data_IF_351972188290
#
_entry.id   IF_351972188290
#
_cell.length_a   1.000
_cell.length_b   1.000
_cell.length_c   1.000
_cell.angle_alpha   90.00
_cell.angle_beta   90.00
_cell.angle_gamma   90.00
#
_symmetry.space_group_name_H-M   'P 1'
#
loop_
_entity.id
_entity.type
_entity.pdbx_description
1 polymer ?
#
# COMPACT_ATOMS: atom_id res chain seq x y z
N UNK A 1 -21.72 4.37 -31.51
CA UNK A 1 -20.18 4.55 -31.29
C UNK A 1 -19.86 3.31 -31.76
N UNK A 2 -18.58 3.14 -32.24
CA UNK A 2 -18.30 1.65 -32.94
C UNK A 2 -17.64 1.27 -31.61
N UNK A 3 -17.09 0.47 -31.15
CA UNK A 3 -16.21 -0.36 -29.94
C UNK A 3 -15.20 -0.39 -30.87
N UNK A 4 -14.25 0.37 -29.74
CA UNK A 4 -12.60 0.41 -30.37
C UNK A 4 -12.37 -1.43 -29.95
N UNK A 5 -11.79 -2.08 -31.61
CA UNK A 5 -11.28 -3.14 -30.92
C UNK A 5 -10.09 -3.03 -30.09
N UNK A 6 -9.94 -4.17 -29.08
CA UNK A 6 -9.21 -4.41 -27.94
C UNK A 6 -7.51 -4.62 -29.10
N UNK A 7 -6.97 -4.18 -28.30
CA UNK A 7 -5.08 -4.64 -28.95
C UNK A 7 -4.74 -5.71 -28.31
N UNK A 8 -3.75 -6.71 -28.96
CA UNK A 8 -3.16 -8.23 -28.91
C UNK A 8 -2.94 -8.34 -27.61
N UNK A 9 -2.59 -7.32 -27.00
CA UNK A 9 -1.42 -7.40 -25.86
C UNK A 9 -3.09 -7.67 -24.32
N UNK A 10 -3.91 -6.41 -25.19
CA UNK A 10 -5.41 -6.78 -23.49
C UNK A 10 -5.70 -8.20 -24.49
N UNK A 11 -6.15 -8.55 -25.34
CA UNK A 11 -6.79 -9.88 -25.61
C UNK A 11 -6.19 -11.05 -24.61
N UNK A 12 -4.34 -11.01 -24.94
CA UNK A 12 -3.64 -11.72 -24.06
C UNK A 12 -3.56 -11.43 -22.36
N UNK A 13 -3.87 -10.40 -22.23
CA UNK A 13 -3.80 -10.49 -20.27
C UNK A 13 -5.42 -10.82 -20.18
N UNK A 14 -6.03 -10.98 -20.53
CA UNK A 14 -7.58 -11.07 -20.63
C UNK A 14 -7.39 -12.95 -20.56
N UNK A 15 -6.78 -13.69 -21.61
CA UNK A 15 -6.62 -14.81 -21.88
C UNK A 15 -5.70 -15.72 -20.84
N UNK A 16 -4.45 -14.41 -20.15
CA UNK A 16 -3.75 -15.04 -18.92
C UNK A 16 -4.89 -15.48 -17.44
N UNK A 17 -5.51 -14.33 -17.70
CA UNK A 17 -6.40 -13.93 -16.23
C UNK A 17 -7.52 -14.49 -16.19
N UNK A 18 -7.82 -15.50 -17.60
CA UNK A 18 -8.68 -16.54 -17.87
C UNK A 18 -8.41 -17.56 -17.29
N UNK A 19 -7.05 -17.90 -17.64
CA UNK A 19 -6.56 -19.00 -17.57
C UNK A 19 -6.22 -18.86 -15.60
N UNK A 20 -5.68 -17.74 -15.13
CA UNK A 20 -5.06 -18.61 -13.42
C UNK A 20 -7.10 -18.30 -12.78
N UNK A 21 -8.07 -18.07 -13.13
CA UNK A 21 -9.13 -18.01 -12.77
C UNK A 21 -9.58 -19.44 -12.77
N UNK A 22 -9.75 -20.32 -13.91
CA UNK A 22 -9.98 -21.66 -14.20
C UNK A 22 -9.37 -22.42 -13.30
N UNK A 23 -7.70 -22.29 -13.21
CA UNK A 23 -6.89 -22.87 -12.27
C UNK A 23 -7.61 -22.75 -10.98
N UNK A 24 -7.92 -21.69 -10.41
CA UNK A 24 -7.86 -21.22 -8.99
C UNK A 24 -9.08 -21.62 -8.67
N UNK A 25 -10.31 -21.38 -9.60
CA UNK A 25 -11.86 -21.41 -9.14
C UNK A 25 -12.22 -22.65 -8.29
N UNK A 26 -12.11 -23.76 -8.45
CA UNK A 26 -12.28 -24.62 -7.00
C UNK A 26 -12.00 -24.75 -6.12
N UNK A 27 -10.47 -24.35 -6.13
CA UNK A 27 -9.72 -24.30 -4.92
C UNK A 27 -10.61 -23.12 -4.07
N UNK A 28 -10.59 -22.11 -4.53
CA UNK A 28 -10.90 -20.44 -3.73
C UNK A 28 -12.92 -20.57 -3.85
N UNK A 29 -13.77 -21.80 -3.84
CA UNK A 29 -14.80 -21.85 -3.90
C UNK A 29 -15.57 -20.83 -5.52
N UNK A 30 -14.82 -20.05 -6.20
CA UNK A 30 -15.37 -18.87 -7.14
C UNK A 30 -16.25 -19.64 -7.84
N UNK A 31 -17.09 -19.39 -8.30
CA UNK A 31 -17.94 -19.06 -9.57
C UNK A 31 -17.88 -17.79 -10.24
N UNK A 32 -18.69 -17.60 -11.52
CA UNK A 32 -18.91 -16.18 -12.38
C UNK A 32 -19.79 -15.41 -11.43
N UNK A 33 -20.91 -16.21 -11.14
CA UNK A 33 -21.55 -15.08 -9.59
C UNK A 33 -20.64 -14.91 -8.90
N UNK A 34 -20.26 -15.74 -7.99
CA UNK A 34 -19.55 -15.15 -6.83
C UNK A 34 -18.79 -13.83 -7.30
N UNK A 35 -17.64 -13.79 -8.30
CA UNK A 35 -16.52 -13.22 -8.21
C UNK A 35 -17.26 -11.92 -8.87
N UNK A 36 -18.48 -11.81 -9.33
CA UNK A 36 -19.36 -11.19 -10.25
C UNK A 36 -19.62 -9.95 -9.02
N UNK A 37 -20.23 -10.79 -7.57
CA UNK A 37 -20.69 -10.34 -6.67
C UNK A 37 -19.39 -9.15 -5.68
N UNK A 38 -18.32 -10.00 -5.75
CA UNK A 38 -17.35 -9.32 -5.33
C UNK A 38 -16.23 -8.08 -5.83
N UNK A 39 -16.75 -8.24 -7.43
CA UNK A 39 -16.43 -7.17 -8.45
C UNK A 39 -17.10 -6.21 -8.02
N UNK A 40 -18.67 -6.33 -7.59
CA UNK A 40 -19.79 -5.19 -7.48
C UNK A 40 -19.81 -4.83 -8.71
N UNK A 41 -20.17 -6.13 -9.51
CA UNK A 41 -20.47 -5.98 -10.92
C UNK A 41 -21.47 -6.75 -11.77
N UNK A 42 -22.14 -6.91 -12.84
CA UNK A 42 -22.70 -8.16 -12.86
C UNK A 42 -22.19 -9.33 -13.84
N UNK A 43 -22.70 -10.37 -13.51
CA UNK A 43 -22.11 -11.95 -14.08
C UNK A 43 -21.10 -11.77 -15.45
N UNK A 44 -22.24 -10.86 -16.48
CA UNK A 44 -21.90 -10.46 -17.76
C UNK A 44 -20.87 -9.93 -17.96
N UNK A 45 -20.74 -8.48 -17.02
CA UNK A 45 -19.50 -7.90 -17.20
C UNK A 45 -18.35 -8.40 -16.77
N UNK A 46 -18.33 -9.63 -15.89
CA UNK A 46 -17.22 -10.31 -15.84
C UNK A 46 -16.51 -11.43 -16.98
N UNK A 47 -17.81 -11.72 -17.29
CA UNK A 47 -17.48 -12.65 -18.35
C UNK A 47 -17.13 -11.63 -20.36
N UNK A 48 -17.58 -10.52 -19.98
CA UNK A 48 -16.65 -9.92 -21.19
C UNK A 48 -15.57 -9.77 -20.42
N UNK A 49 -15.18 -9.78 -20.00
CA UNK A 49 -13.11 -9.18 -19.62
C UNK A 49 -12.76 -10.29 -19.33
N UNK A 50 -13.16 -11.48 -19.09
CA UNK A 50 -12.47 -12.89 -19.32
C UNK A 50 -12.30 -13.64 -20.67
N UNK A 51 -13.11 -12.80 -21.70
CA UNK A 51 -13.55 -13.51 -22.99
C UNK A 51 -12.82 -12.45 -23.67
N UNK A 52 -12.09 -11.16 -23.20
CA UNK A 52 -11.69 -9.98 -24.21
C UNK A 52 -12.41 -9.34 -25.14
N UNK A 53 -13.83 -9.20 -24.02
CA UNK A 53 -15.04 -8.11 -25.17
C UNK A 53 -15.06 -6.97 -24.39
N UNK A 54 -14.11 -6.55 -23.78
CA UNK A 54 -14.00 -5.24 -23.01
C UNK A 54 -12.38 -5.23 -22.18
N UNK A 55 -11.72 -4.20 -22.06
CA UNK A 55 -10.55 -4.17 -21.52
C UNK A 55 -10.29 -4.05 -19.94
N UNK A 56 -9.62 -4.77 -19.28
CA UNK A 56 -9.63 -4.93 -18.01
C UNK A 56 -8.77 -4.03 -17.68
N UNK A 57 -9.05 -3.02 -16.69
CA UNK A 57 -8.85 -1.52 -16.17
C UNK A 57 -8.21 -2.01 -14.89
N UNK A 58 -7.63 -0.97 -14.66
CA UNK A 58 -6.60 -1.06 -12.91
C UNK A 58 -6.94 -1.21 -12.19
N UNK A 59 -8.86 -0.84 -12.03
CA UNK A 59 -9.57 -1.23 -10.57
C UNK A 59 -9.68 -2.66 -10.60
N UNK A 60 -10.41 -2.67 -11.81
CA UNK A 60 -10.68 -4.54 -11.63
C UNK A 60 -9.53 -5.33 -11.80
N UNK A 61 -8.39 -4.93 -12.71
CA UNK A 61 -7.02 -5.77 -11.91
C UNK A 61 -6.68 -5.94 -10.79
N UNK A 62 -6.71 -5.21 -10.23
CA UNK A 62 -6.39 -4.71 -8.80
C UNK A 62 -7.40 -5.86 -7.47
N UNK A 63 -8.76 -5.29 -8.32
CA UNK A 63 -9.82 -6.61 -7.56
C UNK A 63 -9.77 -7.99 -7.75
N UNK A 64 -9.27 -8.55 -9.12
CA UNK A 64 -8.98 -9.84 -9.55
C UNK A 64 -7.90 -10.47 -9.22
N UNK A 65 -6.42 -9.71 -8.76
CA UNK A 65 -5.29 -9.96 -8.14
C UNK A 65 -5.70 -10.34 -6.31
N UNK A 66 -6.58 -9.66 -5.51
CA UNK A 66 -7.27 -9.67 -4.45
C UNK A 66 -7.62 -10.73 -4.38
N UNK A 67 -8.99 -10.57 -5.30
CA UNK A 67 -9.92 -12.12 -5.20
C UNK A 67 -8.98 -13.40 -5.31
N UNK A 68 -8.10 -13.44 -6.51
CA UNK A 68 -7.59 -14.81 -7.05
C UNK A 68 -6.14 -14.76 -6.23
N UNK A 69 -6.03 -13.87 -5.45
CA UNK A 69 -4.55 -14.56 -4.36
C UNK A 69 -3.52 -14.28 -5.57
N UNK A 70 -3.25 -13.29 -6.52
CA UNK A 70 -2.09 -13.05 -7.44
C UNK A 70 -1.21 -12.05 -7.36
N UNK A 71 -0.23 -11.80 -8.06
CA UNK A 71 0.35 -10.61 -8.47
C UNK A 71 -0.39 -9.95 -9.80
N UNK A 72 -0.61 -8.77 -10.32
CA UNK A 72 -0.96 -7.91 -11.29
C UNK A 72 -0.21 -8.86 -12.38
N UNK A 73 1.15 -8.53 -12.34
CA UNK A 73 1.93 -8.88 -13.12
C UNK A 73 1.79 -10.28 -13.86
N UNK A 74 1.67 -11.34 -12.90
CA UNK A 74 1.05 -12.90 -13.38
C UNK A 74 0.02 -12.66 -14.50
N UNK A 75 -0.73 -11.88 -15.11
CA UNK A 75 -1.70 -11.53 -15.85
C UNK A 75 -1.70 -10.35 -16.78
N UNK A 76 -0.69 -9.15 -16.05
CA UNK A 76 -1.03 -7.97 -17.45
C UNK A 76 0.49 -7.06 -16.49
N UNK A 77 1.53 -7.40 -16.95
CA UNK A 77 2.76 -6.30 -16.83
C UNK A 77 2.14 -5.05 -17.12
N UNK A 78 1.82 -5.03 -18.00
CA UNK A 78 1.46 -3.09 -18.38
C UNK A 78 0.41 -2.64 -17.43
N UNK A 79 -0.67 -3.29 -17.08
CA UNK A 79 -1.38 -2.80 -16.04
C UNK A 79 -0.69 -2.83 -14.48
N UNK A 80 -0.20 -3.92 -14.40
CA UNK A 80 1.05 -3.15 -12.82
C UNK A 80 1.82 -2.31 -13.44
N UNK A 81 2.85 -2.29 -14.18
CA UNK A 81 3.52 -0.47 -14.70
C UNK A 81 2.64 0.33 -14.46
N UNK A 82 1.21 0.62 -14.80
CA UNK A 82 0.41 1.45 -14.73
C UNK A 82 0.22 1.47 -13.69
N UNK A 83 0.01 1.14 -12.82
CA UNK A 83 -0.42 1.33 -11.62
C UNK A 83 0.90 1.86 -10.83
N UNK A 84 1.97 1.13 -10.97
CA UNK A 84 3.00 1.58 -10.66
C UNK A 84 3.33 2.81 -10.58
N UNK A 85 3.21 3.73 -12.06
CA UNK A 85 3.12 4.90 -12.28
C UNK A 85 2.57 5.42 -11.70
N UNK A 86 0.87 5.31 -11.52
CA UNK A 86 0.02 6.02 -11.18
C UNK A 86 0.51 5.96 -9.35
N UNK A 87 0.60 5.29 -9.02
CA UNK A 87 1.05 5.24 -7.30
C UNK A 87 2.78 5.95 -7.20
N UNK A 88 3.05 6.29 -8.61
CA UNK A 88 4.69 7.28 -8.51
C UNK A 88 3.99 8.45 -8.46
N UNK A 89 2.56 8.83 -9.02
CA UNK A 89 1.48 10.35 -9.02
C UNK A 89 1.67 10.66 -7.07
N UNK A 90 0.74 9.35 -7.06
CA UNK A 90 -0.23 9.65 -5.42
C UNK A 90 1.29 9.90 -4.34
N UNK A 91 2.32 8.70 -4.60
CA UNK A 91 3.64 8.84 -3.65
C UNK A 91 3.90 9.99 -3.26
N UNK A 92 3.79 11.16 -4.38
CA UNK A 92 4.01 12.69 -4.16
C UNK A 92 3.22 13.46 -3.07
N UNK A 93 2.11 12.75 -2.71
CA UNK A 93 0.78 13.22 -1.74
C UNK A 93 1.52 12.07 -0.74
N UNK A 94 1.75 11.10 -0.74
CA UNK A 94 2.14 10.29 0.60
C UNK A 94 3.36 10.61 0.80
N UNK A 95 4.85 10.90 0.17
CA UNK A 95 5.83 11.48 0.91
C UNK A 95 5.91 12.94 1.06
N UNK A 96 4.99 13.91 1.01
CA UNK A 96 4.66 14.84 1.85
C UNK A 96 3.88 14.91 2.72
N UNK A 97 2.81 13.50 3.26
CA UNK A 97 2.08 13.45 4.46
C UNK A 97 3.37 12.92 6.01
N UNK A 98 4.02 11.72 5.40
CA UNK A 98 5.72 11.83 6.30
C UNK A 98 6.49 12.27 6.25
N UNK A 99 7.39 12.81 5.36
CA UNK A 99 8.59 14.02 4.96
C UNK A 99 8.55 15.32 4.94
N UNK A 100 6.93 15.75 5.20
CA UNK A 100 6.83 17.12 5.59
C UNK A 100 6.84 17.25 7.49
N UNK A 101 6.82 16.46 8.09
CA UNK A 101 6.52 16.36 9.26
C UNK A 101 7.51 15.61 10.03
N UNK A 102 9.04 15.10 9.12
CA UNK A 102 10.28 15.10 9.43
C UNK A 102 11.04 15.84 9.05
N UNK A 103 11.35 16.78 10.24
CA UNK A 103 12.57 18.11 9.93
C UNK A 103 13.66 17.13 9.95
N UNK A 104 14.84 17.19 8.94
CA UNK A 104 15.79 16.50 8.54
C UNK A 104 16.38 16.39 9.92
N UNK A 105 16.73 15.03 10.26
CA UNK A 105 17.35 14.38 11.29
C UNK A 105 19.25 14.93 11.47
N UNK A 106 19.12 15.97 12.47
CA UNK A 106 20.11 16.70 12.71
C UNK A 106 21.66 15.48 12.96
N UNK A 107 22.41 16.19 12.92
CA UNK A 107 23.87 15.27 12.63
C UNK A 107 23.83 14.62 14.58
N UNK A 108 23.28 14.62 15.45
CA UNK A 108 23.28 14.21 16.48
C UNK A 108 22.09 12.88 16.57
N UNK A 109 20.89 13.13 15.93
CA UNK A 109 20.01 12.41 15.82
C UNK A 109 20.43 11.54 14.86
N UNK A 110 21.12 11.51 13.81
CA UNK A 110 21.65 10.32 12.68
C UNK A 110 22.85 9.63 13.68
N UNK A 111 23.52 10.06 14.10
CA UNK A 111 24.68 9.76 15.32
C UNK A 111 23.89 8.70 16.25
N UNK A 112 22.78 9.12 16.65
CA UNK A 112 22.25 8.28 18.06
C UNK A 112 21.82 6.95 17.27
N UNK A 113 20.47 7.15 16.40
CA UNK A 113 20.35 5.94 15.26
C UNK A 113 21.55 5.13 14.50
N UNK A 114 22.45 5.50 14.45
CA UNK A 114 24.14 4.59 13.91
C UNK A 114 24.70 3.83 15.48
N UNK A 115 24.36 4.71 16.22
CA UNK A 115 24.91 3.65 17.59
C UNK A 115 23.82 2.52 18.33
N UNK A 116 22.70 3.37 17.89
CA UNK A 116 20.96 2.36 18.56
C UNK A 116 21.44 1.19 17.39
N UNK A 117 21.16 1.23 16.11
CA UNK A 117 21.44 0.25 14.91
C UNK A 117 22.09 -0.92 15.35
N UNK A 118 23.84 -0.72 16.31
CA UNK A 118 24.95 -1.26 16.81
C UNK A 118 25.06 -2.22 17.92
N UNK A 119 23.88 -1.58 18.69
CA UNK A 119 23.42 -2.24 19.75
C UNK A 119 22.94 -3.68 19.89
N UNK A 120 23.06 -5.03 20.36
CA UNK A 120 22.34 -5.99 20.66
C UNK A 120 20.98 -5.69 21.32
N UNK A 121 20.01 -6.28 20.85
CA UNK A 121 18.52 -6.34 20.89
C UNK A 121 17.84 -6.02 22.14
N UNK A 122 18.29 -6.32 23.38
CA UNK A 122 18.27 -6.53 25.17
C UNK A 122 18.77 -4.81 25.15
N UNK A 123 20.17 -4.84 24.92
CA UNK A 123 20.86 -3.34 25.05
C UNK A 123 19.91 -1.91 24.43
N UNK A 124 19.33 -2.60 23.63
CA UNK A 124 19.01 -1.35 22.31
C UNK A 124 17.45 -0.96 23.62
N UNK A 125 16.54 -2.27 23.39
CA UNK A 125 15.29 -1.46 24.50
C UNK A 125 15.96 -1.37 25.81
N UNK A 126 16.81 -1.88 26.89
CA UNK A 126 17.25 -0.69 27.79
C UNK A 126 17.08 0.50 27.30
N UNK A 127 18.40 0.81 26.67
CA UNK A 127 18.15 2.11 26.18
C UNK A 127 17.14 2.85 25.82
N UNK A 128 15.98 2.70 25.26
CA UNK A 128 14.81 2.64 24.88
C UNK A 128 14.19 3.47 26.40
N UNK A 129 13.95 2.30 27.36
CA UNK A 129 13.42 2.43 28.38
C UNK A 129 14.11 3.84 29.56
N UNK A 130 15.62 3.73 29.60
CA UNK A 130 15.92 4.56 30.31
C UNK A 130 15.90 6.12 29.71
N UNK A 131 16.05 6.31 28.72
CA UNK A 131 15.70 7.84 26.96
C UNK A 131 14.15 7.79 27.85
N UNK A 132 13.41 6.86 27.72
CA UNK A 132 11.98 7.05 28.21
C UNK A 132 11.88 8.11 29.13
N UNK A 133 12.48 7.20 29.97
CA UNK A 133 12.27 7.86 31.73
C UNK A 133 13.18 9.19 32.28
N UNK A 134 14.15 9.43 31.20
CA UNK A 134 14.56 10.64 31.07
C UNK A 134 14.01 11.83 30.83
N UNK A 135 13.45 11.29 29.21
CA UNK A 135 11.82 13.02 29.09
C UNK A 135 11.29 12.47 29.93
N UNK A 136 10.06 11.67 30.43
CA UNK A 136 9.34 12.30 31.37
C UNK A 136 9.81 12.84 32.37
N UNK A 137 10.82 12.84 32.78
CA UNK A 137 11.38 13.49 34.07
C UNK A 137 11.37 15.10 34.06
N UNK A 138 12.19 15.67 32.69
CA UNK A 138 12.49 16.68 32.21
C UNK A 138 11.20 17.54 32.04
N UNK A 139 9.98 16.39 30.98
CA UNK A 139 8.73 17.29 30.73
C UNK A 139 8.43 17.30 31.87
N UNK A 140 8.34 16.64 33.36
CA UNK A 140 7.55 16.97 34.29
C UNK A 140 8.06 18.55 35.02
N UNK A 141 9.50 18.52 35.39
CA UNK A 141 10.34 19.75 35.54
C UNK A 141 10.02 20.77 34.75
N UNK A 142 9.50 21.16 33.58
CA UNK A 142 9.66 22.10 32.66
C UNK A 142 8.24 22.08 32.96
N UNK A 143 7.04 21.36 33.01
CA UNK A 143 5.36 21.74 33.30
C UNK A 143 5.50 22.63 34.46
N UNK A 144 6.21 21.97 35.63
CA UNK A 144 6.31 22.57 36.79
C UNK A 144 6.90 23.74 37.06
N UNK A 145 7.78 24.31 35.88
CA UNK A 145 8.38 25.28 35.89
C UNK A 145 7.77 26.33 34.68
N UNK A 146 6.84 26.00 33.88
CA UNK A 146 5.88 26.74 33.06
C UNK A 146 4.68 26.88 33.75
N UNK A 147 4.22 26.23 35.06
CA UNK A 147 3.25 26.18 36.05
C UNK A 147 3.40 27.81 36.75
N UNK A 148 4.84 27.69 37.16
CA UNK A 148 5.16 28.93 38.12
C UNK A 148 5.27 30.33 37.60
N UNK A 149 5.33 30.25 36.50
CA UNK A 149 5.78 31.21 35.55
C UNK A 149 4.93 31.77 34.87
N UNK A 150 3.73 31.44 35.47
CA UNK A 150 2.55 31.85 34.53
C UNK A 150 2.05 32.48 33.59
N UNK A 151 3.22 31.71 32.12
CA UNK A 151 3.15 31.82 30.68
C UNK A 151 2.00 30.52 30.17
N UNK A 152 1.16 31.17 29.84
CA UNK A 152 0.07 29.68 29.02
C UNK A 152 0.90 29.40 27.64
N UNK A 153 0.71 28.32 27.77
CA UNK A 153 1.72 27.67 26.28
C UNK A 153 0.61 27.83 25.45
N UNK A 154 1.60 28.68 24.33
CA UNK A 154 0.59 28.72 23.02
C UNK A 154 1.50 27.60 21.89
#
# INVERSE_FOLDING_TARGET
MKKIPLSDEQISDASRLKAIYEAKKKELGLSQEVLAEKLGMGQSAVAQLLNAKNAINVTHAAKFAEILEIAIDDFSPTLANEIIDLAKYTRLVNNNIESRNQKPLTKQQKNLLELFDSLPSEEAERFLRELKAKSTHFNAIFAEMMAKRGIKAS
#
